data_IF_827900572505
#
_entry.id   IF_827900572505
#
_cell.length_a   1.000
_cell.length_b   1.000
_cell.length_c   1.000
_cell.angle_alpha   90.00
_cell.angle_beta   90.00
_cell.angle_gamma   90.00
#
_symmetry.space_group_name_H-M   'P 1'
#
loop_
_entity.id
_entity.type
_entity.pdbx_description
1 polymer ?
#
# COMPACT_ATOMS: atom_id res chain seq x y z
N UNK A 1 39.61 -58.86 20.98
CA UNK A 1 38.92 -58.01 20.63
C UNK A 1 37.66 -58.43 20.43
N UNK A 2 36.70 -58.93 20.99
CA UNK A 2 35.72 -59.88 20.70
C UNK A 2 34.43 -59.04 20.56
N UNK A 3 34.13 -58.89 19.21
CA UNK A 3 32.56 -58.12 19.00
C UNK A 3 31.21 -58.83 19.90
N UNK A 4 30.64 -58.61 20.58
CA UNK A 4 29.72 -59.39 20.80
C UNK A 4 28.95 -59.48 19.68
N UNK A 5 28.31 -60.80 19.50
CA UNK A 5 27.15 -61.65 18.90
C UNK A 5 26.23 -60.91 19.18
N UNK A 6 25.43 -59.91 18.89
CA UNK A 6 24.17 -59.23 18.60
C UNK A 6 23.19 -60.27 18.38
N UNK A 7 22.41 -61.02 19.00
CA UNK A 7 21.28 -62.38 18.41
C UNK A 7 20.48 -61.43 17.03
N UNK A 8 20.20 -62.31 16.28
CA UNK A 8 19.57 -61.93 15.22
C UNK A 8 17.62 -61.53 15.42
N UNK A 9 17.59 -61.86 16.95
CA UNK A 9 16.13 -61.74 17.83
C UNK A 9 15.80 -60.46 18.51
N UNK A 10 17.68 -59.99 18.63
CA UNK A 10 17.44 -58.15 19.20
C UNK A 10 17.51 -57.79 18.13
N UNK A 11 18.01 -57.48 17.31
CA UNK A 11 18.28 -56.71 15.75
C UNK A 11 16.76 -56.53 15.43
N UNK A 12 15.92 -58.14 15.44
CA UNK A 12 14.49 -57.75 15.12
C UNK A 12 14.11 -57.02 15.88
N UNK A 13 13.73 -57.50 17.28
CA UNK A 13 12.64 -56.20 18.42
C UNK A 13 13.25 -54.94 18.57
N UNK A 14 14.58 -54.90 17.76
CA UNK A 14 14.78 -53.27 17.82
C UNK A 14 14.28 -52.70 16.80
N UNK A 15 14.18 -53.21 15.79
CA UNK A 15 13.66 -52.51 14.17
C UNK A 15 12.14 -53.06 14.27
N UNK A 16 11.22 -53.88 14.93
CA UNK A 16 10.05 -53.82 14.95
C UNK A 16 9.63 -52.43 16.50
N UNK A 17 10.47 -52.49 17.77
CA UNK A 17 9.93 -51.37 18.22
C UNK A 17 10.72 -49.70 17.88
N UNK A 18 11.52 -49.77 16.76
CA UNK A 18 11.91 -48.17 15.91
C UNK A 18 10.43 -48.21 15.10
N UNK A 19 9.95 -49.19 14.23
CA UNK A 19 8.84 -49.00 13.46
C UNK A 19 7.52 -48.57 14.46
N UNK A 20 7.56 -49.29 15.47
CA UNK A 20 5.94 -48.85 15.98
C UNK A 20 6.17 -47.44 16.67
N UNK A 21 7.37 -47.33 16.88
CA UNK A 21 7.41 -45.84 18.12
C UNK A 21 7.47 -44.71 16.61
N UNK A 22 8.10 -44.51 15.22
CA UNK A 22 7.62 -44.29 14.38
C UNK A 22 5.80 -43.88 13.72
N UNK A 23 5.50 -45.25 13.83
CA UNK A 23 4.46 -45.20 13.45
C UNK A 23 3.12 -44.68 14.24
N UNK A 24 3.78 -44.91 16.15
CA UNK A 24 3.25 -43.80 17.02
C UNK A 24 3.19 -42.40 17.00
N UNK A 25 4.80 -42.02 16.35
CA UNK A 25 4.62 -40.97 15.78
C UNK A 25 4.30 -40.01 14.81
N UNK A 26 3.76 -41.07 13.68
CA UNK A 26 3.33 -40.15 12.78
C UNK A 26 2.03 -40.36 12.90
N UNK A 27 1.15 -41.42 13.63
CA UNK A 27 0.20 -41.53 13.63
C UNK A 27 -1.19 -40.68 15.10
N UNK A 28 -0.12 -39.92 15.90
CA UNK A 28 -0.65 -38.85 16.19
C UNK A 28 -1.05 -37.67 15.69
N UNK A 29 -2.73 -37.38 16.02
CA UNK A 29 -3.16 -35.97 15.14
C UNK A 29 -2.22 -35.23 16.21
N UNK A 30 -1.60 -34.10 14.99
CA UNK A 30 -0.85 -33.41 15.94
C UNK A 30 -1.90 -31.91 16.46
N UNK A 31 -1.33 -30.86 17.34
CA UNK A 31 -2.41 -30.56 18.28
C UNK A 31 -3.38 -29.83 16.99
N UNK A 32 -4.62 -29.85 17.12
CA UNK A 32 -5.64 -29.29 15.91
C UNK A 32 -4.97 -27.78 16.11
N UNK A 33 -5.40 -27.26 14.61
CA UNK A 33 -4.75 -25.93 15.09
C UNK A 33 -5.89 -25.10 15.45
N UNK A 34 -5.28 -24.02 16.06
CA UNK A 34 -6.01 -22.90 17.05
C UNK A 34 -7.46 -22.90 16.38
N UNK A 35 -8.77 -23.40 16.53
CA UNK A 35 -9.95 -22.41 15.71
C UNK A 35 -9.68 -21.65 15.30
N UNK A 36 -10.15 -21.48 13.80
CA UNK A 36 -9.53 -20.45 12.72
C UNK A 36 -9.68 -18.99 13.55
N UNK A 37 -8.68 -18.57 14.08
CA UNK A 37 -8.79 -16.55 14.44
C UNK A 37 -8.74 -16.37 12.61
N UNK A 38 -9.84 -15.59 12.47
CA UNK A 38 -9.62 -14.89 11.23
C UNK A 38 -8.51 -14.64 11.11
N UNK A 39 -8.22 -15.04 9.73
CA UNK A 39 -6.54 -15.13 9.10
C UNK A 39 -6.60 -13.48 8.45
N UNK A 40 -5.75 -12.92 9.64
CA UNK A 40 -5.51 -11.09 9.50
C UNK A 40 -5.36 -10.93 8.32
N UNK A 41 -5.63 -10.49 7.75
CA UNK A 41 -5.74 -9.77 6.34
C UNK A 41 -4.71 -8.52 6.07
N UNK A 42 -3.53 -8.79 5.25
CA UNK A 42 -2.65 -7.78 4.97
C UNK A 42 -2.79 -6.25 3.28
N UNK A 43 -2.74 -5.72 3.62
CA UNK A 43 -3.07 -5.12 2.28
C UNK A 43 -1.77 -3.99 2.69
N UNK A 44 -1.28 -4.09 1.19
CA UNK A 44 -0.14 -3.10 0.46
C UNK A 44 -1.20 -2.30 -0.52
N UNK A 45 -1.18 -0.66 -0.17
CA UNK A 45 -1.29 0.22 -0.90
C UNK A 45 -0.24 0.70 -1.73
N UNK A 46 0.10 0.27 -2.86
CA UNK A 46 0.87 0.03 -3.81
C UNK A 46 0.75 1.60 -4.77
N UNK A 47 1.57 2.48 -4.67
CA UNK A 47 1.35 3.43 -5.59
C UNK A 47 2.87 4.15 -6.15
N UNK A 48 2.91 5.18 -6.67
CA UNK A 48 3.87 6.37 -6.45
C UNK A 48 3.57 8.01 -6.03
N UNK A 49 4.96 8.45 -5.72
CA UNK A 49 4.39 9.70 -4.86
C UNK A 49 3.47 10.41 -6.23
N UNK A 50 2.42 10.95 -5.34
CA UNK A 50 1.91 12.34 -5.52
C UNK A 50 0.67 12.20 -6.49
N UNK A 51 0.48 10.66 -6.41
CA UNK A 51 -0.65 9.68 -6.93
C UNK A 51 -2.16 9.63 -6.13
N UNK A 52 -2.22 10.17 -5.05
CA UNK A 52 -2.81 10.30 -4.22
C UNK A 52 -3.45 9.43 -3.23
N UNK A 53 -2.01 8.31 -3.23
CA UNK A 53 -1.77 7.64 -2.30
C UNK A 53 -2.23 7.71 -0.70
N UNK A 54 -1.93 9.00 -0.28
CA UNK A 54 -1.84 9.60 1.17
C UNK A 54 -3.74 9.58 1.69
N UNK A 55 -4.56 9.93 0.47
CA UNK A 55 -6.03 10.07 0.56
C UNK A 55 -6.52 8.18 0.76
N UNK A 56 -5.67 7.55 0.33
CA UNK A 56 -6.51 5.87 -0.20
C UNK A 56 -5.78 5.46 1.62
N UNK A 57 -4.44 5.87 1.86
CA UNK A 57 -4.27 5.09 3.27
C UNK A 57 -4.57 6.48 4.32
N UNK A 58 -5.66 6.94 4.34
CA UNK A 58 -6.44 7.84 5.26
C UNK A 58 -8.16 7.21 5.45
N UNK A 59 -8.50 6.91 3.80
CA UNK A 59 -9.68 5.60 3.92
C UNK A 59 -9.31 4.68 4.67
N UNK A 60 -8.38 4.14 4.82
CA UNK A 60 -8.21 2.57 5.51
C UNK A 60 -8.09 2.68 6.85
N UNK A 61 -7.21 4.01 7.23
CA UNK A 61 -6.35 4.18 8.56
C UNK A 61 -7.65 4.62 9.68
N UNK A 62 -8.48 5.35 8.97
CA UNK A 62 -10.35 5.41 9.54
C UNK A 62 -11.12 4.43 9.95
N UNK A 63 -10.62 3.21 9.32
CA UNK A 63 -11.83 2.39 9.79
C UNK A 63 -11.22 1.91 10.90
N UNK A 64 -12.55 0.77 12.01
CA UNK A 64 -11.79 0.44 12.89
C UNK A 64 -10.97 -0.73 13.07
N UNK A 65 -10.94 -1.51 12.37
CA UNK A 65 -10.39 -2.72 12.43
C UNK A 65 -9.19 -2.89 11.82
N UNK A 66 -8.47 -1.52 11.47
CA UNK A 66 -7.07 -1.11 10.51
C UNK A 66 -6.20 -0.76 12.00
N UNK A 67 -5.37 -1.70 11.61
CA UNK A 67 -3.96 -0.78 11.68
C UNK A 67 -2.91 -0.48 10.18
N UNK A 68 -2.80 0.58 10.07
CA UNK A 68 -2.23 1.32 9.29
C UNK A 68 -0.91 2.61 9.26
N UNK A 69 -0.04 1.97 8.87
CA UNK A 69 1.38 2.92 8.47
C UNK A 69 1.41 3.10 7.36
N UNK A 70 1.81 4.70 8.01
CA UNK A 70 1.98 5.29 6.10
C UNK A 70 3.83 5.22 5.84
N UNK A 71 4.14 4.88 4.50
CA UNK A 71 5.76 4.35 4.18
C UNK A 71 6.42 4.15 5.59
N UNK A 72 6.27 2.85 5.96
CA UNK A 72 7.36 2.35 7.29
C UNK A 72 8.65 2.16 6.56
N UNK A 73 8.77 1.85 5.31
CA UNK A 73 10.23 2.19 4.36
C UNK A 73 10.69 3.35 4.38
N UNK A 74 10.30 4.02 4.97
CA UNK A 74 11.13 5.52 4.52
C UNK A 74 11.79 5.56 5.43
N UNK A 75 11.92 5.05 7.09
CA UNK A 75 13.39 4.63 7.33
C UNK A 75 14.31 3.85 7.05
N UNK A 76 14.15 2.68 5.76
CA UNK A 76 15.13 2.26 5.22
C UNK A 76 15.83 3.31 4.03
N UNK A 77 15.16 4.06 3.13
CA UNK A 77 15.22 5.01 2.36
C UNK A 77 16.19 6.23 3.60
N UNK A 78 15.43 6.42 4.11
CA UNK A 78 16.83 7.93 4.94
C UNK A 78 17.36 7.69 5.17
N UNK A 79 17.77 6.48 6.02
CA UNK A 79 19.04 5.85 6.75
C UNK A 79 19.85 5.76 5.44
N UNK A 80 19.46 4.17 4.83
CA UNK A 80 20.05 3.92 3.69
C UNK A 80 20.44 4.91 2.17
N UNK A 81 20.61 6.37 1.97
CA UNK A 81 19.59 7.26 1.23
C UNK A 81 20.90 7.21 0.18
N UNK A 82 21.71 6.90 0.38
CA UNK A 82 22.88 6.70 -0.94
C UNK A 82 22.55 5.41 -1.66
N UNK A 83 21.89 4.44 -1.56
CA UNK A 83 21.31 3.12 -2.53
C UNK A 83 20.25 3.69 -3.31
N UNK A 84 19.64 3.15 -4.77
CA UNK A 84 18.95 3.31 -5.62
C UNK A 84 17.44 2.62 -4.44
N UNK A 85 16.59 2.46 -5.80
CA UNK A 85 15.32 2.08 -5.18
C UNK A 85 15.11 0.64 -5.42
N UNK A 86 16.28 0.08 -6.15
CA UNK A 86 16.15 -1.19 -6.67
C UNK A 86 17.57 -2.10 -5.59
N UNK A 87 18.42 -1.45 -5.04
CA UNK A 87 19.07 -1.74 -4.29
C UNK A 87 18.67 -1.91 -2.99
N UNK A 88 18.10 -1.19 -2.74
CA UNK A 88 17.58 -1.50 -1.11
C UNK A 88 16.23 -2.20 -1.16
N UNK A 89 15.55 -2.99 -2.15
CA UNK A 89 14.27 -3.74 -2.27
C UNK A 89 14.09 -4.92 -1.38
N UNK A 90 15.44 -5.42 -1.00
CA UNK A 90 15.56 -6.72 -0.15
C UNK A 90 15.40 -6.23 1.20
N UNK A 91 15.82 -5.08 1.89
CA UNK A 91 15.58 -4.67 3.43
C UNK A 91 14.31 -3.73 3.88
N UNK A 92 13.68 -3.06 2.45
CA UNK A 92 12.42 -2.90 2.60
C UNK A 92 11.29 -3.56 2.40
N UNK A 93 11.55 -4.74 2.04
CA UNK A 93 10.84 -6.01 1.42
C UNK A 93 10.73 -6.68 3.03
N UNK A 94 11.68 -6.51 3.22
CA UNK A 94 12.32 -7.31 4.88
C UNK A 94 11.45 -7.09 5.85
N UNK A 95 11.53 -5.18 5.76
CA UNK A 95 10.95 -4.36 6.78
C UNK A 95 9.31 -4.54 6.46
N UNK A 96 8.75 -4.62 5.05
CA UNK A 96 7.50 -4.92 5.03
C UNK A 96 6.89 -6.14 5.25
N UNK A 97 7.38 -7.03 5.25
CA UNK A 97 7.05 -8.58 5.74
C UNK A 97 7.24 -8.47 7.24
N UNK A 98 7.85 -7.66 8.40
CA UNK A 98 8.48 -7.85 9.46
C UNK A 98 6.90 -7.17 10.40
N UNK A 99 6.98 -5.93 9.36
CA UNK A 99 6.00 -5.06 9.84
C UNK A 99 3.79 -5.79 9.64
N UNK A 100 4.04 -6.51 8.50
CA UNK A 100 2.66 -7.03 8.51
C UNK A 100 2.59 -8.11 9.26
N UNK A 101 3.34 -9.09 9.74
CA UNK A 101 3.66 -9.95 11.01
C UNK A 101 3.86 -9.09 12.22
N UNK A 102 3.25 -7.49 12.43
CA UNK A 102 3.60 -6.90 13.92
C UNK A 102 4.31 -7.52 14.44
N UNK A 103 5.61 -7.58 13.98
CA UNK A 103 7.14 -7.38 14.35
C UNK A 103 7.76 -5.94 13.76
N UNK A 104 7.91 -4.91 14.85
CA UNK A 104 8.12 -3.56 14.91
C UNK A 104 9.79 -3.88 15.42
N UNK A 105 10.67 -4.48 16.13
CA UNK A 105 11.68 -4.86 16.20
C UNK A 105 12.80 -4.43 14.96
N UNK A 106 12.43 -4.91 13.91
CA UNK A 106 12.70 -4.70 12.62
C UNK A 106 13.35 -3.19 12.00
N UNK A 107 12.87 -2.15 12.96
CA UNK A 107 13.03 -0.65 12.83
C UNK A 107 14.39 0.04 13.56
N UNK A 108 14.69 -1.21 14.34
CA UNK A 108 16.45 -1.23 15.29
C UNK A 108 17.00 -1.27 14.02
N UNK A 109 17.21 -1.95 13.22
CA UNK A 109 18.28 -1.38 11.90
C UNK A 109 18.15 -0.30 11.45
N UNK A 110 16.92 1.19 11.45
CA UNK A 110 16.39 2.13 10.75
C UNK A 110 16.44 3.34 11.84
N UNK A 111 16.17 3.09 12.89
CA UNK A 111 15.86 4.11 14.10
C UNK A 111 17.15 4.30 15.37
N UNK A 112 17.03 4.99 16.04
CA UNK A 112 17.91 5.04 17.28
C UNK A 112 16.48 3.96 18.45
N UNK A 113 17.24 3.68 19.64
CA UNK A 113 17.38 2.50 20.53
C UNK A 113 15.64 3.32 21.20
N UNK A 114 16.10 4.21 21.75
CA UNK A 114 15.06 5.12 22.59
C UNK A 114 14.18 6.32 21.39
N UNK A 115 12.75 5.03 21.04
CA UNK A 115 12.05 6.35 20.48
C UNK A 115 10.67 6.00 21.17
N UNK A 116 9.79 6.67 20.61
CA UNK A 116 8.25 6.70 20.84
C UNK A 116 7.74 6.87 19.30
N UNK A 117 6.63 6.25 19.88
CA UNK A 117 5.49 6.37 18.51
C UNK A 117 5.94 7.29 17.49
N UNK A 118 5.70 8.52 17.69
CA UNK A 118 6.36 9.65 17.36
C UNK A 118 7.30 9.73 16.13
N UNK A 119 7.89 8.57 16.13
CA UNK A 119 9.06 7.74 15.22
C UNK A 119 8.55 7.77 13.97
N UNK A 120 7.32 6.99 14.14
CA UNK A 120 7.29 6.56 12.77
C UNK A 120 6.54 7.67 11.77
N UNK A 121 6.96 7.02 10.47
CA UNK A 121 6.97 8.22 9.64
C UNK A 121 5.45 9.02 9.55
N UNK A 122 4.97 9.81 9.88
CA UNK A 122 3.75 9.97 9.88
C UNK A 122 2.81 9.87 10.81
N UNK A 123 3.24 9.19 11.93
CA UNK A 123 2.50 8.51 13.00
C UNK A 123 1.26 9.09 13.16
N UNK A 124 1.16 10.58 13.28
CA UNK A 124 0.21 10.91 13.47
C UNK A 124 -1.54 10.75 12.62
N UNK A 125 -1.01 10.38 11.83
CA UNK A 125 -2.28 9.69 10.67
C UNK A 125 -2.72 8.98 10.55
N UNK A 126 -2.20 8.11 11.41
CA UNK A 126 -2.41 6.08 11.92
C UNK A 126 -3.50 6.12 13.19
N UNK A 127 -4.95 6.31 12.54
CA UNK A 127 -6.35 6.13 13.76
C UNK A 127 -5.61 5.09 15.09
N UNK A 128 -5.13 4.07 14.69
CA UNK A 128 -4.58 3.13 15.34
C UNK A 128 -3.70 3.00 16.55
N UNK A 129 -2.82 4.24 15.83
CA UNK A 129 -1.87 4.80 17.01
C UNK A 129 -2.55 5.66 18.00
N UNK A 130 -3.72 6.22 17.61
CA UNK A 130 -4.12 7.39 18.34
C UNK A 130 -5.12 6.69 19.19
N UNK A 131 -5.80 5.59 19.19
CA UNK A 131 -6.53 4.82 19.97
C UNK A 131 -5.44 3.55 20.33
N UNK A 132 -6.57 2.94 21.93
CA UNK A 132 -6.20 1.96 22.34
C UNK A 132 -5.87 0.90 21.50
N UNK A 133 -4.88 0.08 21.65
CA UNK A 133 -3.82 0.13 23.26
C UNK A 133 -2.61 1.25 23.15
N UNK A 134 -2.68 1.39 21.88
CA UNK A 134 -1.62 2.65 21.52
C UNK A 134 -1.52 3.96 22.02
N UNK A 135 -2.79 4.58 22.10
CA UNK A 135 -2.93 6.03 22.88
C UNK A 135 -4.73 6.11 23.17
N UNK A 136 -4.74 6.94 24.21
CA UNK A 136 -6.61 6.80 24.44
C UNK A 136 -6.75 8.21 23.90
N UNK A 137 -6.25 8.76 23.16
CA UNK A 137 -6.96 10.11 22.43
C UNK A 137 -8.59 10.33 21.45
N UNK A 138 -8.50 8.59 21.05
CA UNK A 138 -9.51 8.74 20.54
C UNK A 138 -10.15 6.94 21.07
N UNK A 139 -11.87 6.82 20.61
CA UNK A 139 -11.97 5.36 20.89
C UNK A 139 -11.90 4.69 19.29
N UNK A 140 -11.91 3.91 19.49
CA UNK A 140 -11.29 2.52 18.29
C UNK A 140 -12.70 3.05 17.01
N UNK A 141 -13.78 3.52 17.53
CA UNK A 141 -14.87 3.55 16.34
C UNK A 141 -14.28 4.68 15.93
N UNK A 142 -14.27 5.90 15.96
CA UNK A 142 -14.56 7.39 15.95
C UNK A 142 -13.16 7.79 15.21
N UNK A 143 -13.36 8.56 13.82
CA UNK A 143 -12.49 9.05 13.09
C UNK A 143 -11.48 9.77 14.06
N UNK A 144 -10.34 9.39 13.98
CA UNK A 144 -9.05 10.37 14.28
C UNK A 144 -8.85 11.51 13.58
N UNK A 145 -8.18 12.71 14.94
CA UNK A 145 -7.70 14.16 14.22
C UNK A 145 -6.72 14.31 14.54
N UNK A 146 -5.37 13.96 13.19
CA UNK A 146 -3.96 14.28 13.28
C UNK A 146 -3.41 15.26 14.07
N UNK A 147 -4.16 16.39 14.63
CA UNK A 147 -3.39 17.71 15.32
C UNK A 147 -3.74 17.14 16.90
N UNK A 148 -4.82 16.39 17.27
CA UNK A 148 -5.21 16.14 18.45
C UNK A 148 -4.97 14.92 19.07
N UNK A 149 -4.16 14.12 17.61
CA UNK A 149 -3.52 12.59 18.14
C UNK A 149 -2.03 13.21 17.72
N UNK A 150 -1.33 14.16 17.45
CA UNK A 150 -0.24 14.68 17.73
C UNK A 150 0.19 15.21 19.13
N UNK A 151 -0.88 15.69 19.27
CA UNK A 151 -0.97 17.02 20.75
C UNK A 151 -0.98 15.72 22.06
N UNK A 152 -1.86 14.54 21.45
CA UNK A 152 -2.05 13.79 22.88
C UNK A 152 -1.05 12.60 23.18
N UNK A 153 -0.49 12.30 22.35
CA UNK A 153 -0.08 10.44 22.05
C UNK A 153 1.36 11.00 21.49
N UNK A 154 1.99 12.24 21.32
CA UNK A 154 3.88 12.07 21.10
C UNK A 154 4.64 11.28 21.79
N UNK A 155 4.34 10.71 22.84
CA UNK A 155 5.03 10.66 23.89
C UNK A 155 4.99 9.07 24.21
N UNK A 156 4.12 8.48 23.89
CA UNK A 156 3.56 7.14 23.82
C UNK A 156 5.10 6.05 23.28
N UNK A 157 5.27 4.97 24.85
CA UNK A 157 6.24 4.20 24.35
C UNK A 157 5.96 3.68 22.70
N UNK A 158 7.16 3.07 22.08
CA UNK A 158 7.04 2.70 20.78
C UNK A 158 7.08 1.17 20.89
N UNK A 159 7.17 0.47 21.86
CA UNK A 159 6.41 -1.10 22.09
C UNK A 159 4.90 -1.23 22.08
N UNK A 160 4.31 -0.26 22.07
CA UNK A 160 2.56 -0.19 22.18
C UNK A 160 2.09 -0.02 20.33
N UNK A 161 3.24 -0.09 19.51
CA UNK A 161 2.75 -0.11 17.68
C UNK A 161 2.40 -1.54 17.65
N UNK A 162 2.93 -2.26 18.09
CA UNK A 162 3.74 -3.73 18.52
C UNK A 162 1.75 -3.98 19.24
N UNK A 163 1.53 -4.06 20.11
CA UNK A 163 0.45 -4.58 20.88
C UNK A 163 -0.41 -4.02 20.12
N UNK A 164 -0.71 -2.58 19.26
CA UNK A 164 -2.02 -2.23 18.45
C UNK A 164 -1.67 -3.18 17.29
N UNK A 165 -0.92 -3.27 16.76
CA UNK A 165 -1.03 -3.94 15.43
C UNK A 165 -1.44 -5.18 15.93
N UNK A 166 -1.03 -6.06 16.59
CA UNK A 166 -1.71 -7.39 17.24
C UNK A 166 -3.22 -7.33 17.15
N UNK A 167 -3.70 -6.24 17.79
CA UNK A 167 -5.02 -6.37 18.02
C UNK A 167 -6.08 -5.95 17.23
N UNK A 168 -5.71 -5.59 15.57
CA UNK A 168 -6.38 -5.07 14.22
C UNK A 168 -6.54 -6.75 13.78
N UNK A 169 -7.67 -7.08 12.86
CA UNK A 169 -7.65 -7.97 11.75
C UNK A 169 -7.00 -7.69 10.46
N UNK A 170 -6.73 -6.39 10.02
CA UNK A 170 -6.11 -5.85 8.85
C UNK A 170 -5.04 -4.99 9.48
N UNK A 171 -4.00 -5.12 8.47
CA UNK A 171 -2.71 -4.56 8.72
C UNK A 171 -2.37 -4.14 7.48
N UNK A 172 -2.85 -1.99 7.16
CA UNK A 172 -2.32 -1.83 5.88
C UNK A 172 -1.12 -0.36 5.96
N UNK A 173 -0.17 -1.53 5.02
CA UNK A 173 0.92 -0.64 4.73
C UNK A 173 0.95 0.44 2.89
N UNK A 174 1.45 1.43 3.34
CA UNK A 174 1.09 2.11 1.88
C UNK A 174 2.45 2.55 1.61
N UNK A 175 2.91 2.24 0.50
CA UNK A 175 4.05 2.34 -0.20
C UNK A 175 4.49 3.19 -1.25
N UNK A 176 5.33 3.94 -1.88
CA UNK A 176 5.13 4.25 -2.95
C UNK A 176 7.24 4.08 -3.52
N UNK A 177 7.73 3.65 -3.19
CA UNK A 177 9.06 3.14 -3.60
C UNK A 177 9.26 1.87 -4.36
N UNK A 178 8.57 1.16 -4.76
CA UNK A 178 8.94 -0.26 -5.18
C UNK A 178 8.99 -0.41 -6.59
N UNK A 179 8.26 0.10 -7.43
CA UNK A 179 8.66 0.40 -8.70
C UNK A 179 8.42 -0.79 -9.88
N UNK A 180 8.24 -1.99 -9.34
CA UNK A 180 7.98 -3.12 -9.65
C UNK A 180 7.24 -4.27 -8.73
N UNK A 181 6.57 -4.68 -9.70
CA UNK A 181 5.51 -5.54 -9.22
C UNK A 181 6.23 -7.05 -8.78
N UNK A 182 7.16 -7.66 -9.45
CA UNK A 182 7.81 -8.49 -9.24
C UNK A 182 8.68 -8.51 -7.42
N UNK A 183 8.74 -7.54 -7.15
CA UNK A 183 9.74 -7.66 -5.96
C UNK A 183 9.05 -8.12 -5.02
N UNK A 184 7.78 -8.02 -4.88
CA UNK A 184 6.81 -8.49 -4.07
C UNK A 184 6.65 -9.65 -3.68
N UNK A 185 6.37 -10.44 -5.00
CA UNK A 185 6.59 -12.06 -5.08
C UNK A 185 6.81 -13.24 -4.24
N UNK A 186 7.81 -12.69 -3.72
CA UNK A 186 7.50 -13.10 -2.29
C UNK A 186 7.22 -13.06 -1.31
N UNK A 187 6.40 -11.96 -0.82
CA UNK A 187 5.70 -11.64 0.17
C UNK A 187 4.25 -12.22 -0.28
N UNK A 188 4.03 -12.01 -1.51
CA UNK A 188 2.49 -12.37 -1.91
C UNK A 188 2.94 -13.69 -2.09
N UNK A 189 4.05 -14.57 -2.36
CA UNK A 189 3.97 -15.99 -1.88
C UNK A 189 4.40 -16.59 -0.57
N UNK A 190 4.45 -16.14 0.31
CA UNK A 190 4.89 -16.26 1.87
C UNK A 190 3.44 -16.71 2.71
N UNK A 191 3.40 -18.05 2.87
CA UNK A 191 2.21 -18.67 3.34
C UNK A 191 1.71 -17.72 5.02
N UNK A 192 2.43 -17.18 5.56
CA UNK A 192 2.26 -16.26 6.89
C UNK A 192 1.25 -15.24 6.34
N UNK A 193 1.24 -14.62 5.00
CA UNK A 193 0.73 -13.53 4.85
C UNK A 193 -0.52 -13.69 3.73
N UNK A 194 -1.73 -13.48 4.16
CA UNK A 194 -2.62 -12.95 3.58
C UNK A 194 -2.80 -11.83 2.24
N UNK A 195 -1.68 -11.49 1.64
CA UNK A 195 -1.60 -10.55 1.32
C UNK A 195 -2.19 -9.55 -0.30
N UNK A 196 -2.85 -8.51 -0.13
CA UNK A 196 -3.74 -7.75 -1.13
C UNK A 196 -3.09 -6.58 -1.49
N UNK A 197 -2.78 -6.68 -2.79
CA UNK A 197 -2.00 -5.29 -3.04
C UNK A 197 -3.29 -4.42 -3.93
N UNK A 198 -3.40 -3.17 -3.67
CA UNK A 198 -4.12 -1.94 -3.93
C UNK A 198 -3.11 -1.37 -5.02
N UNK A 199 -3.30 -1.18 -5.90
CA UNK A 199 -2.60 -0.90 -6.84
C UNK A 199 -2.83 0.43 -7.51
N UNK A 200 -2.97 1.47 -6.97
CA UNK A 200 -3.29 3.03 -7.23
C UNK A 200 -2.51 3.77 -8.03
N UNK A 201 -2.97 4.18 -9.38
CA UNK A 201 -2.33 5.33 -10.55
C UNK A 201 -3.45 6.66 -10.23
N UNK A 202 -2.15 7.54 -10.93
CA UNK A 202 -2.94 9.09 -11.33
C UNK A 202 -2.87 9.03 -12.69
N UNK A 203 -3.17 9.82 -13.20
CA UNK A 203 -2.82 10.93 -15.05
C UNK A 203 -1.16 11.11 -14.41
N UNK A 204 -0.51 11.02 -15.10
CA UNK A 204 0.93 11.70 -14.89
C UNK A 204 1.07 13.10 -15.43
N UNK A 205 0.00 13.28 -15.98
CA UNK A 205 -0.11 14.98 -16.05
C UNK A 205 -0.44 15.79 -14.62
N UNK A 206 -2.06 15.50 -14.32
CA UNK A 206 -2.10 15.69 -12.80
C UNK A 206 -0.89 15.22 -11.37
N UNK A 207 0.01 14.18 -11.73
CA UNK A 207 0.83 14.13 -10.90
C UNK A 207 2.52 14.93 -11.18
N UNK A 208 2.06 15.38 -12.49
CA UNK A 208 3.41 16.27 -12.86
C UNK A 208 3.12 17.91 -11.79
N UNK A 209 1.74 18.17 -11.79
CA UNK A 209 1.73 19.59 -11.34
C UNK A 209 1.62 19.47 -9.95
N UNK A 210 1.34 18.22 -9.29
CA UNK A 210 1.17 17.70 -7.80
C UNK A 210 2.53 17.65 -7.35
N UNK A 211 3.64 17.56 -7.85
CA UNK A 211 4.82 17.42 -7.79
C UNK A 211 5.80 18.90 -7.77
N UNK A 212 5.13 19.26 -8.93
CA UNK A 212 6.09 21.03 -8.82
C UNK A 212 5.11 21.68 -7.36
N UNK A 213 3.77 21.56 -7.20
CA UNK A 213 3.79 22.11 -5.90
C UNK A 213 4.78 21.38 -4.80
N UNK A 214 5.00 20.57 -4.35
CA UNK A 214 5.91 19.98 -3.43
C UNK A 214 7.32 19.89 -4.02
N UNK A 215 7.88 20.29 -4.70
CA UNK A 215 9.18 20.23 -5.64
C UNK A 215 10.48 20.03 -4.72
N UNK A 216 10.48 20.82 -3.18
CA UNK A 216 11.55 21.20 -2.60
C UNK A 216 11.59 20.35 -1.17
N UNK A 217 10.04 19.52 -0.97
CA UNK A 217 9.87 18.38 -0.29
C UNK A 217 10.36 17.12 -0.74
N UNK A 218 10.22 17.17 -1.96
CA UNK A 218 10.68 15.81 -2.82
C UNK A 218 11.62 15.75 -3.64
N UNK A 219 12.98 17.08 -3.09
CA UNK A 219 13.95 16.65 -4.13
C UNK A 219 15.40 15.76 -3.79
N UNK A 220 15.06 15.23 -2.51
CA UNK A 220 16.33 13.62 -1.98
C UNK A 220 15.55 13.14 -2.59
N UNK A 221 14.17 12.76 -2.66
CA UNK A 221 13.04 11.86 -2.98
C UNK A 221 13.74 11.25 -4.38
N UNK A 222 13.75 12.37 -5.09
CA UNK A 222 14.07 12.54 -6.62
C UNK A 222 15.58 11.74 -7.07
N UNK A 223 16.43 12.30 -6.06
CA UNK A 223 17.53 11.67 -5.96
C UNK A 223 17.63 10.11 -6.00
N UNK A 224 17.05 9.44 -4.76
CA UNK A 224 16.99 8.11 -4.75
C UNK A 224 15.84 7.46 -5.86
N UNK A 225 15.06 7.67 -6.57
CA UNK A 225 14.36 7.25 -7.61
C UNK A 225 15.13 7.22 -8.78
N UNK A 226 15.84 8.55 -8.86
CA UNK A 226 16.46 8.70 -10.36
C UNK A 226 18.11 7.43 -9.94
N UNK A 227 18.14 7.20 -9.04
CA UNK A 227 19.66 6.34 -8.98
C UNK A 227 21.26 7.49 -8.69
N UNK A 228 20.47 8.82 -8.19
CA UNK A 228 21.61 9.82 -8.29
C UNK A 228 22.61 9.91 -7.13
N UNK A 229 22.72 8.22 -6.61
CA UNK A 229 23.35 8.52 -4.93
C UNK A 229 22.66 9.39 -3.95
N UNK A 230 20.97 9.55 -4.36
CA UNK A 230 20.03 10.55 -3.29
C UNK A 230 21.20 11.48 -3.48
N UNK A 231 21.07 12.61 -4.09
CA UNK A 231 21.76 13.38 -4.20
C UNK A 231 20.28 14.66 -4.37
N UNK A 232 20.06 15.93 -4.03
CA UNK A 232 19.08 16.89 -4.10
C UNK A 232 18.70 17.07 -5.29
N UNK A 233 17.50 16.95 -5.98
CA UNK A 233 17.21 17.02 -7.02
C UNK A 233 16.11 17.69 -7.16
N UNK A 234 16.10 19.40 -6.85
CA UNK A 234 14.85 19.95 -6.80
C UNK A 234 14.24 20.22 -8.10
N UNK A 235 15.00 20.91 -9.11
CA UNK A 235 14.76 21.02 -10.87
C UNK A 235 15.20 19.66 -11.48
N UNK A 236 13.82 19.03 -12.25
CA UNK A 236 13.84 18.55 -12.89
C UNK A 236 13.04 18.55 -14.54
N UNK A 237 13.98 19.90 -15.27
CA UNK A 237 13.38 20.15 -16.27
C UNK A 237 13.03 18.95 -17.98
N UNK A 238 13.91 17.98 -17.42
CA UNK A 238 13.72 16.77 -18.36
C UNK A 238 12.46 15.34 -17.99
N UNK A 239 12.15 16.37 -17.09
CA UNK A 239 10.98 15.07 -16.63
C UNK A 239 11.45 13.87 -16.31
N UNK A 240 12.15 13.52 -16.16
CA UNK A 240 13.29 12.08 -15.73
C UNK A 240 12.40 10.97 -14.73
N UNK A 241 11.80 12.11 -13.62
CA UNK A 241 11.11 11.17 -12.33
C UNK A 241 9.74 11.19 -12.69
N UNK A 242 9.12 12.25 -13.52
CA UNK A 242 7.80 11.55 -14.46
C UNK A 242 7.92 10.43 -15.29
N UNK A 243 9.04 10.42 -15.75
CA UNK A 243 8.93 8.84 -16.94
C UNK A 243 9.34 7.65 -16.04
N UNK A 244 10.04 7.97 -15.03
CA UNK A 244 10.22 6.82 -14.47
C UNK A 244 8.79 6.71 -13.50
N UNK A 245 8.05 7.45 -13.16
CA UNK A 245 6.77 7.32 -12.35
C UNK A 245 5.95 5.97 -13.54
N UNK A 246 5.61 6.79 -14.75
CA UNK A 246 4.84 6.45 -15.66
C UNK A 246 5.68 4.78 -16.30
N UNK A 247 6.70 4.35 -16.24
CA UNK A 247 7.11 3.11 -16.84
C UNK A 247 6.88 2.50 -15.52
N UNK A 248 7.23 2.52 -14.30
CA UNK A 248 6.83 2.01 -13.33
C UNK A 248 5.21 1.24 -13.43
N UNK A 249 4.57 2.24 -13.24
CA UNK A 249 2.95 2.24 -13.54
C UNK A 249 2.58 1.32 -14.93
N UNK A 250 3.04 1.20 -15.90
CA UNK A 250 3.30 0.43 -17.09
C UNK A 250 3.57 -1.23 -16.57
N UNK A 251 4.91 -1.08 -15.77
CA UNK A 251 5.64 -2.40 -15.42
C UNK A 251 4.93 -2.66 -14.48
N UNK A 252 4.05 -2.62 -13.64
CA UNK A 252 3.20 -3.10 -12.53
C UNK A 252 2.22 -3.63 -13.15
N UNK A 253 1.68 -2.82 -13.91
CA UNK A 253 0.13 -3.12 -14.26
C UNK A 253 0.13 -4.21 -15.33
N UNK A 254 1.50 -4.25 -16.52
CA UNK A 254 1.57 -5.26 -17.03
C UNK A 254 2.03 -7.39 -16.64
N UNK A 255 2.67 -6.87 -15.51
CA UNK A 255 2.85 -7.77 -14.83
C UNK A 255 2.13 -8.58 -13.82
N UNK A 256 0.60 -7.48 -13.62
CA UNK A 256 -0.48 -7.93 -13.07
C UNK A 256 -1.69 -8.41 -13.92
N UNK A 257 -1.20 -8.03 -15.07
CA UNK A 257 -2.50 -7.81 -16.24
C UNK A 257 -2.52 -9.09 -17.43
N UNK A 258 -0.97 -8.94 -18.05
CA UNK A 258 -0.86 -9.95 -19.66
C UNK A 258 -0.51 -11.43 -19.12
N UNK A 259 -0.23 -11.23 -17.78
CA UNK A 259 0.09 -12.64 -17.88
C UNK A 259 0.83 -13.27 -16.10
N UNK A 260 -0.71 -12.85 -15.41
CA UNK A 260 -0.33 -12.82 -13.61
C UNK A 260 0.18 -14.49 -13.44
N UNK A 261 0.98 -14.07 -12.12
CA UNK A 261 1.31 -15.47 -11.41
C UNK A 261 -0.09 -16.10 -11.24
N UNK A 262 -0.34 -17.02 -10.84
CA UNK A 262 -1.59 -18.07 -10.24
C UNK A 262 -2.09 -17.11 -8.81
N UNK A 263 -0.97 -17.42 -8.40
CA UNK A 263 -0.72 -16.71 -6.44
C UNK A 263 -1.51 -15.31 -6.86
N UNK A 264 -1.21 -14.73 -8.19
CA UNK A 264 -1.68 -13.48 -7.61
C UNK A 264 -3.49 -12.78 -7.93
N UNK A 265 -4.18 -14.19 -8.21
CA UNK A 265 -5.81 -14.21 -8.56
C UNK A 265 -5.96 -13.77 -7.37
N UNK A 266 -7.06 -13.29 -7.38
CA UNK A 266 -7.94 -12.61 -6.33
C UNK A 266 -7.01 -11.40 -5.37
N UNK A 267 -5.74 -11.30 -5.43
CA UNK A 267 -5.03 -10.74 -4.33
C UNK A 267 -4.38 -9.21 -4.99
N UNK A 268 -4.72 -9.00 -6.37
CA UNK A 268 -4.65 -7.32 -6.84
C UNK A 268 -5.26 -6.85 -7.58
N UNK A 269 -5.85 -5.66 -7.32
CA UNK A 269 -7.00 -4.69 -8.08
C UNK A 269 -6.03 -3.21 -8.11
N UNK A 270 -6.02 -3.08 -9.63
CA UNK A 270 -5.67 -1.90 -10.08
C UNK A 270 -6.74 -0.67 -9.70
N UNK A 271 -6.42 0.58 -9.37
CA UNK A 271 -7.51 1.66 -8.98
C UNK A 271 -6.96 2.94 -9.45
N UNK A 272 -7.65 3.38 -10.13
CA UNK A 272 -7.12 4.79 -10.85
C UNK A 272 -7.94 6.04 -10.02
N UNK A 273 -6.89 7.24 -9.45
CA UNK A 273 -7.42 7.94 -8.30
C UNK A 273 -8.55 9.06 -9.24
N UNK A 274 -8.94 9.15 -10.28
CA UNK A 274 -10.03 10.06 -10.80
C UNK A 274 -11.48 9.26 -10.94
N UNK A 275 -11.32 7.57 -10.85
CA UNK A 275 -12.88 6.97 -10.73
C UNK A 275 -13.01 7.25 -9.22
N UNK A 276 -11.91 7.02 -8.41
CA UNK A 276 -12.13 7.45 -6.34
C UNK A 276 -12.39 8.43 -6.50
N UNK A 277 -12.38 9.71 -7.24
CA UNK A 277 -12.52 11.13 -7.43
C UNK A 277 -13.98 11.63 -7.71
N UNK A 278 -14.38 10.90 -9.09
CA UNK A 278 -15.43 10.62 -9.42
C UNK A 278 -16.62 10.15 -8.56
N UNK A 279 -16.44 8.86 -8.40
CA UNK A 279 -17.45 8.25 -7.55
C UNK A 279 -17.04 7.59 -5.85
N UNK A 280 -16.80 8.49 -5.12
CA UNK A 280 -15.88 7.97 -4.48
C UNK A 280 -16.50 6.63 -3.56
N UNK A 281 -17.88 7.35 -3.15
CA UNK A 281 -18.61 6.12 -1.95
C UNK A 281 -18.84 4.58 -3.01
N UNK A 282 -18.89 4.73 -4.26
CA UNK A 282 -18.65 3.31 -4.93
C UNK A 282 -17.68 2.48 -5.31
N UNK A 283 -16.61 3.10 -5.53
CA UNK A 283 -15.52 3.01 -5.82
C UNK A 283 -14.36 2.49 -4.42
N UNK A 284 -14.68 3.11 -3.35
CA UNK A 284 -14.55 3.06 -2.09
C UNK A 284 -15.03 1.49 -1.31
N UNK A 285 -16.26 1.55 -1.65
CA UNK A 285 -17.50 -0.10 -1.03
C UNK A 285 -16.33 -0.94 -1.77
N UNK A 286 -16.54 -1.25 -3.24
CA UNK A 286 -15.79 -1.94 -4.22
C UNK A 286 -13.98 -2.21 -3.58
N UNK A 287 -13.51 -1.17 -3.21
CA UNK A 287 -12.11 -1.73 -2.87
C UNK A 287 -12.18 -2.20 -1.41
N UNK A 288 -13.60 -2.07 -0.21
CA UNK A 288 -12.85 -2.28 0.94
C UNK A 288 -13.89 -4.03 0.89
N UNK A 289 -14.73 -3.95 -0.12
CA UNK A 289 -15.12 -5.59 -0.33
C UNK A 289 -13.85 -6.67 -1.31
N UNK A 290 -13.33 -5.98 -1.88
CA UNK A 290 -11.94 -6.20 -2.49
C UNK A 290 -10.63 -6.46 -1.06
N UNK A 291 -10.89 -6.32 -0.26
CA UNK A 291 -9.93 -6.00 1.30
C UNK A 291 -10.71 -6.84 2.40
N UNK A 292 -12.20 -7.46 2.52
CA UNK A 292 -12.45 -7.85 3.18
C UNK A 292 -13.05 -6.88 4.36
N UNK A 293 -13.22 -5.62 3.82
CA UNK A 293 -13.88 -4.82 4.91
C UNK A 293 -15.13 -4.14 4.08
N UNK A 294 -16.23 -3.12 5.35
CA UNK A 294 -16.96 -3.03 4.96
C UNK A 294 -17.40 -1.47 5.84
N UNK A 295 -17.90 -0.37 5.06
CA UNK A 295 -18.20 0.74 5.20
C UNK A 295 -19.41 0.87 6.10
N UNK A 296 -18.61 1.81 7.30
CA UNK A 296 -19.17 2.05 8.60
C UNK A 296 -19.95 3.19 7.92
N UNK A 297 -21.54 3.63 8.59
CA UNK A 297 -22.33 5.07 8.54
C UNK A 297 -21.55 6.19 8.77
N UNK A 298 -20.35 6.63 9.82
CA UNK A 298 -19.58 7.31 10.20
C UNK A 298 -18.71 7.63 9.18
N UNK A 299 -17.71 6.56 8.56
CA UNK A 299 -16.84 6.28 7.30
C UNK A 299 -17.45 6.87 6.51
N UNK A 300 -18.59 6.12 5.98
CA UNK A 300 -19.38 7.18 4.31
C UNK A 300 -19.67 8.42 4.92
N UNK A 301 -20.19 9.17 6.01
CA UNK A 301 -20.67 10.44 6.46
C UNK A 301 -18.87 11.03 5.92
N UNK A 302 -17.71 10.68 6.78
CA UNK A 302 -16.69 11.14 6.99
C UNK A 302 -15.99 11.34 5.92
N UNK A 303 -16.24 10.04 4.86
CA UNK A 303 -15.93 10.05 3.06
C UNK A 303 -16.56 11.00 1.83
N UNK A 304 -17.60 11.45 2.46
CA UNK A 304 -18.32 12.32 1.90
C UNK A 304 -18.04 13.67 1.65
N UNK A 305 -17.76 14.31 3.34
CA UNK A 305 -17.25 15.50 3.46
C UNK A 305 -15.54 15.94 3.29
N UNK A 306 -14.96 14.74 3.47
CA UNK A 306 -13.63 15.05 2.80
C UNK A 306 -13.43 15.08 1.39
N UNK A 307 -14.34 14.52 0.51
CA UNK A 307 -14.28 14.17 -0.83
C UNK A 307 -14.95 15.78 -1.42
N UNK A 308 -16.24 16.15 -0.94
CA UNK A 308 -17.12 17.02 -1.10
C UNK A 308 -16.76 18.35 -0.84
N UNK A 309 -15.76 18.83 0.25
CA UNK A 309 -14.99 20.08 0.44
C UNK A 309 -14.68 20.92 -0.29
N UNK A 310 -14.77 22.54 0.02
CA UNK A 310 -14.22 24.35 -1.01
C UNK A 310 -13.00 23.93 -1.16
N UNK A 311 -12.82 24.42 -2.20
CA UNK A 311 -11.36 24.74 -3.00
C UNK A 311 -10.55 23.83 -3.03
N UNK A 312 -9.07 23.69 -4.01
CA UNK A 312 -8.33 22.99 -4.20
C UNK A 312 -7.38 22.84 -3.28
N UNK A 313 -7.57 23.51 -1.77
CA UNK A 313 -6.61 23.50 -0.77
C UNK A 313 -5.25 24.28 -0.85
N UNK A 314 -4.49 24.71 -0.16
CA UNK A 314 -3.29 25.96 0.22
C UNK A 314 -2.27 25.01 -0.47
N UNK A 315 -0.91 25.81 -0.91
CA UNK A 315 -0.14 25.47 -1.51
C UNK A 315 0.89 24.45 0.02
N UNK A 316 0.66 25.22 0.79
CA UNK A 316 1.30 24.62 2.28
C UNK A 316 0.82 23.81 2.82
N UNK A 317 -0.32 23.03 1.51
CA UNK A 317 -0.69 21.67 2.28
C UNK A 317 -0.90 20.52 1.39
N UNK A 318 0.34 20.59 0.27
CA UNK A 318 0.33 19.87 -0.66
C UNK A 318 0.20 18.26 0.29
N UNK A 319 1.01 18.21 1.53
CA UNK A 319 1.14 16.53 2.14
C UNK A 319 -0.07 16.48 3.15
N UNK A 320 -1.03 17.32 2.76
CA UNK A 320 -2.37 17.01 4.20
C UNK A 320 -3.30 16.60 3.28
N UNK A 321 -4.33 15.52 3.85
CA UNK A 321 -5.88 14.89 3.42
C UNK A 321 -6.49 16.10 4.10
N UNK A 322 -6.65 17.26 3.59
CA UNK A 322 -7.64 18.14 3.79
C UNK A 322 -9.11 17.82 3.01
N UNK A 323 -10.07 18.19 3.17
CA UNK A 323 -11.69 18.20 2.57
C UNK A 323 -11.25 19.38 1.57
N UNK A 324 -11.16 18.86 0.55
CA UNK A 324 -11.51 19.60 -0.92
C UNK A 324 -12.35 18.70 -1.83
N UNK A 325 -12.52 19.00 -2.86
CA UNK A 325 -13.62 18.98 -4.12
C UNK A 325 -12.60 17.93 -4.68
N UNK A 326 -12.76 16.45 -4.66
CA UNK A 326 -11.88 15.60 -5.19
C UNK A 326 -11.83 15.49 -6.80
N UNK A 327 -12.93 15.75 -7.42
CA UNK A 327 -13.24 16.07 -8.91
C UNK A 327 -12.22 17.29 -9.40
N UNK A 328 -12.65 18.04 -8.94
CA UNK A 328 -11.90 19.24 -8.93
C UNK A 328 -10.05 19.25 -8.90
N UNK A 329 -9.83 18.77 -8.28
CA UNK A 329 -7.91 18.00 -7.43
C UNK A 329 -7.67 17.30 -8.37
N UNK A 330 -8.41 16.38 -9.15
CA UNK A 330 -7.96 15.66 -10.27
C UNK A 330 -8.17 16.05 -11.42
N UNK A 331 -9.28 17.28 -11.87
CA UNK A 331 -8.61 17.99 -12.98
C UNK A 331 -7.81 19.21 -13.19
N UNK A 332 -7.12 19.70 -11.84
CA UNK A 332 -6.44 20.63 -11.71
C UNK A 332 -5.70 21.17 -12.57
N UNK A 333 -5.15 20.35 -12.94
CA UNK A 333 -3.65 20.49 -14.31
C UNK A 333 -4.11 21.11 -15.81
N UNK A 334 -5.39 20.29 -15.54
CA UNK A 334 -6.21 21.15 -17.08
C UNK A 334 -5.87 22.51 -17.22
N UNK A 335 -6.16 23.31 -15.99
CA UNK A 335 -5.70 25.24 -16.22
C UNK A 335 -4.32 25.35 -15.32
N UNK A 336 -3.86 24.82 -14.91
CA UNK A 336 -2.57 25.11 -14.21
C UNK A 336 -1.03 24.68 -14.62
N UNK A 337 -0.97 23.88 -15.70
CA UNK A 337 -0.28 23.66 -16.26
C UNK A 337 -0.47 24.14 -18.03
N UNK A 338 1.30 24.74 -18.55
CA UNK A 338 1.27 25.27 -19.82
C UNK A 338 1.21 23.72 -20.43
N UNK A 339 0.18 24.14 -21.71
CA UNK A 339 0.26 23.27 -22.96
C UNK A 339 1.67 22.20 -23.24
N UNK A 340 2.64 22.90 -23.42
CA UNK A 340 3.78 22.54 -23.79
C UNK A 340 4.57 21.51 -22.77
N UNK A 341 4.18 21.46 -21.72
CA UNK A 341 4.82 20.56 -20.70
C UNK A 341 3.60 19.56 -20.54
N UNK A 342 2.17 19.95 -20.96
CA UNK A 342 1.22 18.66 -20.81
C UNK A 342 1.53 17.62 -22.08
N UNK A 343 1.69 18.42 -23.30
CA UNK A 343 2.30 17.59 -24.69
C UNK A 343 3.80 16.71 -24.24
N UNK A 344 4.54 17.47 -24.02
CA UNK A 344 5.89 16.77 -23.15
C UNK A 344 5.63 15.63 -22.07
N UNK A 345 4.66 15.06 -20.99
CA UNK A 345 4.48 14.61 -20.38
C UNK A 345 3.74 13.33 -21.02
N UNK A 346 2.60 13.55 -22.14
CA UNK A 346 2.15 13.13 -22.77
C UNK A 346 3.43 11.96 -24.07
N UNK A 347 3.79 12.60 -24.76
CA UNK A 347 5.38 12.08 -25.16
C UNK A 347 5.42 11.20 -24.43
N UNK A 348 6.18 11.30 -23.45
CA UNK A 348 6.94 11.08 -22.85
C UNK A 348 6.16 9.38 -21.59
N UNK A 349 5.43 9.88 -21.15
CA UNK A 349 4.18 8.45 -21.10
C UNK A 349 2.93 7.81 -21.90
N UNK A 350 3.53 8.31 -23.38
CA UNK A 350 2.33 7.33 -23.97
C UNK A 350 1.59 6.09 -23.62
N UNK A 351 2.85 5.33 -23.36
CA UNK A 351 2.18 4.15 -22.76
C UNK A 351 1.60 3.89 -21.83
N UNK A 352 1.87 4.54 -20.44
CA UNK A 352 0.87 4.53 -19.35
C UNK A 352 -0.17 5.41 -19.96
N UNK A 353 -0.46 5.87 -20.06
CA UNK A 353 -1.82 6.88 -20.74
C UNK A 353 -2.86 6.10 -21.62
N UNK A 354 -2.35 5.08 -22.73
CA UNK A 354 -2.80 4.24 -23.55
C UNK A 354 -3.51 2.86 -22.34
N UNK A 355 -2.52 2.24 -21.60
CA UNK A 355 -2.58 1.15 -21.05
C UNK A 355 -3.94 1.69 -19.66
N UNK A 356 -3.56 2.47 -18.97
CA UNK A 356 -4.26 2.99 -17.77
C UNK A 356 -5.59 4.09 -18.27
N UNK A 357 -5.87 3.96 -19.56
CA UNK A 357 -7.43 4.68 -19.85
C UNK A 357 -7.63 6.39 -20.09
N UNK A 358 -6.31 6.83 -20.32
CA UNK A 358 -6.01 8.50 -20.06
C UNK A 358 -6.21 9.05 -21.34
N UNK A 359 -6.85 9.95 -21.90
CA UNK A 359 -7.28 10.10 -23.54
C UNK A 359 -6.25 11.83 -23.35
N UNK A 360 -5.12 11.56 -24.26
CA UNK A 360 -4.18 12.82 -24.63
C UNK A 360 -5.27 14.06 -24.48
N UNK A 361 -5.15 15.05 -24.80
CA UNK A 361 -5.01 16.46 -25.41
C UNK A 361 -4.28 16.74 -26.51
N UNK A 362 -4.90 17.42 -27.77
CA UNK A 362 -3.90 17.55 -28.92
C UNK A 362 -3.95 19.49 -29.07
N UNK A 363 -4.36 20.25 -28.42
CA UNK A 363 -4.48 21.65 -28.22
C UNK A 363 -4.79 22.23 -26.94
N UNK A 364 -4.49 23.19 -26.40
CA UNK A 364 -4.99 24.27 -25.52
C UNK A 364 -6.71 24.39 -24.82
N UNK A 365 -7.54 24.25 -26.17
CA UNK A 365 -8.66 24.26 -26.45
C UNK A 365 -9.49 22.83 -25.32
N UNK A 366 -8.84 21.95 -26.03
CA UNK A 366 -8.87 20.41 -25.77
C UNK A 366 -8.68 20.53 -24.37
N UNK A 367 -7.53 20.69 -23.72
CA UNK A 367 -6.92 21.05 -22.66
C UNK A 367 -7.64 21.90 -21.78
N UNK A 368 -8.43 22.65 -21.87
CA UNK A 368 -9.13 23.76 -20.90
C UNK A 368 -10.53 23.59 -21.18
N UNK A 369 -11.47 21.72 -21.72
CA UNK A 369 -12.61 22.03 -22.10
C UNK A 369 -12.86 20.78 -20.89
N UNK A 370 -13.44 20.94 -20.02
CA UNK A 370 -14.05 20.45 -18.89
C UNK A 370 -14.85 19.38 -18.58
N UNK A 371 -15.97 19.53 -20.38
CA UNK A 371 -16.61 18.71 -20.45
C UNK A 371 -16.44 17.36 -21.36
N UNK A 372 -14.85 17.92 -21.66
CA UNK A 372 -14.08 17.01 -22.61
C UNK A 372 -14.26 15.36 -21.19
N UNK A 373 -14.14 14.16 -21.51
CA UNK A 373 -13.79 13.01 -20.91
C UNK A 373 -12.42 12.26 -21.21
N UNK A 374 -11.59 12.86 -20.34
CA UNK A 374 -10.20 12.20 -20.62
C UNK A 374 -9.70 11.23 -19.63
N UNK A 375 -11.05 10.07 -19.35
CA UNK A 375 -10.53 8.97 -18.19
C UNK A 375 -11.91 8.06 -18.92
N UNK A 376 -11.04 7.14 -19.90
CA UNK A 376 -11.62 6.51 -20.68
C UNK A 376 -12.41 5.20 -19.52
N UNK A 377 -13.69 4.88 -19.64
CA UNK A 377 -14.50 3.38 -18.88
C UNK A 377 -13.24 2.37 -19.23
N UNK A 378 -13.09 1.99 -17.73
CA UNK A 378 -12.22 0.73 -17.55
C UNK A 378 -12.81 0.07 -18.85
N UNK A 379 -12.26 -1.23 -19.62
CA UNK A 379 -12.65 -1.56 -21.06
C UNK A 379 -13.43 -2.80 -20.31
N UNK A 380 -14.30 -3.59 -21.19
CA UNK A 380 -15.08 -4.46 -20.35
C UNK A 380 -14.43 -6.03 -19.65
N UNK A 381 -12.96 -5.93 -20.26
CA UNK A 381 -12.37 -6.95 -19.33
C UNK A 381 -11.39 -6.18 -17.96
N UNK A 382 -12.20 -5.35 -17.70
CA UNK A 382 -11.16 -4.38 -16.28
C UNK A 382 -11.71 -5.08 -15.03
N UNK A 383 -10.79 -6.40 -15.07
CA UNK A 383 -9.95 -6.84 -13.01
C UNK A 383 -11.28 -6.84 -12.54
N UNK A 384 -12.36 -7.41 -12.48
CA UNK A 384 -12.70 -8.26 -10.99
C UNK A 384 -12.86 -9.78 -11.70
N UNK A 385 -11.75 -10.59 -11.19
CA UNK A 385 -11.76 -12.01 -10.99
C UNK A 385 -12.98 -12.06 -9.81
N UNK A 386 -13.96 -12.78 -10.66
CA UNK A 386 -14.97 -12.80 -9.52
C UNK A 386 -14.39 -14.19 -8.92
N UNK A 387 -15.06 -14.32 -7.33
CA UNK A 387 -14.60 -15.66 -6.73
C UNK A 387 -16.08 -16.17 -6.74
N UNK A 388 -15.76 -17.17 -8.15
CA UNK A 388 -16.71 -18.14 -8.17
C UNK A 388 -16.96 -19.54 -7.16
N UNK A 389 -18.00 -18.77 -6.41
CA UNK A 389 -18.31 -19.71 -5.57
C UNK A 389 -19.62 -18.72 -4.54
N UNK A 390 -21.04 -19.08 -4.90
CA UNK A 390 -21.63 -20.32 -4.51
C UNK A 390 -23.16 -20.07 -5.00
N UNK A 391 -23.76 -21.77 -6.08
CA UNK A 391 -24.89 -21.76 -6.45
C UNK A 391 -25.05 -22.31 -5.19
N UNK A 392 -26.71 -21.69 -4.46
CA UNK A 392 -27.39 -22.24 -3.76
C UNK A 392 -28.08 -23.22 -4.69
N UNK A 393 -28.78 -24.35 -3.57
CA UNK A 393 -29.76 -25.63 -4.50
C UNK A 393 -30.95 -24.35 -3.73
N UNK A 394 -32.07 -24.19 -4.48
CA UNK A 394 -33.12 -24.02 -4.13
C UNK A 394 -33.91 -25.58 -3.89
N UNK A 395 -34.41 -25.37 -2.19
CA UNK A 395 -35.50 -26.08 -2.04
C UNK A 395 -37.06 -24.94 -1.84
#
# INVERSE_FOLDING_TARGET
MWLPRISSTAVTALLLAQTFLLLFLISRPGPSPPACSEERVHVLVLSSWRSGSSFVGQLFSQHPDVFYLMEPAWHVWTTLWRGSATALHMAVRDLVRSVFLCDMDVFDAYMPQNRNLSAFFKWEVSRALCSPPACSAFPRGAISKENACRTLCTRQPFSLAQEACRSYSHVVLKEVRFFNLQVLYPLLSDPALNLRIVHLVRDPRAVLRSREAAAKALARDNGIVLGTNGTWVEADPGLRVVREVCRSHVRIAEAATLKPPPFLRGRYRLVRFEDLAREPLAEIRALYAFTGLSLTPQLEAWIYNITHGSGPGARREAFKTSSRNALNVSQAWRHTLPFTKIRRVQELCTGALQLLGYRPVYSEDEQHDLTLDLVLPRGLNSFSWASSTASHPRH
#
